data_IF_375767107246
#
_entry.id   IF_375767107246
#
_cell.length_a   1.000
_cell.length_b   1.000
_cell.length_c   1.000
_cell.angle_alpha   90.00
_cell.angle_beta   90.00
_cell.angle_gamma   90.00
#
_symmetry.space_group_name_H-M   'P 1'
#
loop_
_entity.id
_entity.type
_entity.pdbx_description
1 polymer ?
#
# COMPACT_ATOMS: atom_id res chain seq x y z
N UNK A 1 19.15 -0.40 16.05
CA UNK A 1 18.41 -1.35 16.27
C UNK A 1 19.00 -2.75 15.45
N UNK A 2 18.71 -3.47 16.21
CA UNK A 2 19.35 -5.01 15.96
C UNK A 2 18.09 -5.40 14.68
N UNK A 3 18.48 -5.42 13.43
CA UNK A 3 17.37 -6.20 13.00
C UNK A 3 17.29 -7.34 12.47
N UNK A 4 16.49 -8.27 12.86
CA UNK A 4 16.89 -9.68 12.46
C UNK A 4 16.66 -9.68 11.14
N UNK A 5 17.70 -10.29 10.94
CA UNK A 5 18.14 -10.60 9.92
C UNK A 5 17.06 -12.45 9.90
N UNK A 6 16.70 -12.42 8.04
CA UNK A 6 15.92 -13.23 7.39
C UNK A 6 17.16 -14.32 7.15
N UNK A 7 16.53 -15.31 7.33
CA UNK A 7 17.47 -16.79 7.23
C UNK A 7 16.95 -17.44 6.02
N UNK A 8 17.68 -17.97 4.90
CA UNK A 8 17.34 -18.80 3.43
C UNK A 8 16.03 -19.49 4.09
N UNK A 9 14.82 -19.85 3.36
CA UNK A 9 13.92 -20.94 3.52
C UNK A 9 13.77 -22.04 2.05
N UNK A 10 15.28 -22.40 2.67
CA UNK A 10 15.41 -23.98 1.55
C UNK A 10 14.90 -25.43 2.25
N UNK A 11 14.49 -25.59 1.87
CA UNK A 11 14.13 -27.37 2.38
C UNK A 11 15.33 -28.00 3.01
N UNK A 12 16.42 -27.65 1.93
CA UNK A 12 17.96 -28.25 3.03
C UNK A 12 18.21 -27.82 4.05
N UNK A 13 17.29 -26.66 4.79
CA UNK A 13 18.08 -26.09 6.28
C UNK A 13 19.03 -24.97 5.72
N UNK A 14 19.37 -23.93 5.13
CA UNK A 14 20.22 -22.80 4.84
C UNK A 14 19.89 -21.74 5.65
N UNK A 15 21.63 -21.34 6.79
CA UNK A 15 21.80 -20.77 7.14
C UNK A 15 22.09 -19.29 6.69
N UNK A 16 22.18 -18.87 5.17
CA UNK A 16 22.32 -17.66 4.85
C UNK A 16 21.60 -17.05 4.78
N UNK A 17 21.79 -15.86 4.84
CA UNK A 17 20.49 -14.18 4.71
C UNK A 17 19.91 -14.34 3.11
N UNK A 18 18.55 -14.61 3.67
CA UNK A 18 17.70 -14.50 2.62
C UNK A 18 18.05 -13.10 2.24
N UNK A 19 18.03 -12.98 0.58
CA UNK A 19 18.07 -11.24 0.20
C UNK A 19 17.79 -11.56 -1.35
N UNK A 20 16.69 -12.82 -2.03
CA UNK A 20 16.32 -12.90 -3.01
C UNK A 20 14.70 -13.65 -2.81
N UNK A 21 13.64 -12.74 -4.01
CA UNK A 21 12.48 -13.26 -3.62
C UNK A 21 11.63 -12.94 -4.60
N UNK A 22 10.57 -12.89 -4.93
CA UNK A 22 9.55 -12.20 -6.20
C UNK A 22 9.72 -10.49 -6.14
N UNK A 23 9.50 -10.01 -6.99
CA UNK A 23 9.31 -8.62 -7.40
C UNK A 23 8.28 -8.22 -6.66
N UNK A 24 7.15 -8.94 -6.04
CA UNK A 24 6.11 -8.44 -5.54
C UNK A 24 6.23 -8.61 -3.89
N UNK A 25 7.36 -9.61 -3.27
CA UNK A 25 7.35 -9.65 -1.87
C UNK A 25 8.07 -8.65 -0.76
N UNK A 26 7.60 -7.94 -0.18
CA UNK A 26 7.97 -7.68 0.94
C UNK A 26 9.42 -7.89 1.41
N UNK A 27 9.25 -9.12 1.71
CA UNK A 27 10.37 -10.04 2.44
C UNK A 27 11.14 -10.93 1.56
N UNK A 28 12.75 -10.85 1.62
CA UNK A 28 13.51 -12.02 1.18
C UNK A 28 13.24 -13.25 2.03
N UNK A 29 12.82 -14.30 0.85
CA UNK A 29 12.86 -15.79 1.54
C UNK A 29 14.14 -16.60 1.03
N UNK A 30 14.74 -16.48 0.17
CA UNK A 30 15.73 -17.32 -0.49
C UNK A 30 17.13 -16.39 -0.47
N UNK A 31 18.78 -16.99 -0.73
CA UNK A 31 19.27 -16.77 -0.51
C UNK A 31 20.17 -16.81 -1.85
N UNK A 32 21.21 -16.37 -2.68
CA UNK A 32 21.45 -16.06 -3.76
C UNK A 32 21.66 -17.45 -4.75
N UNK A 33 21.73 -18.67 -3.83
CA UNK A 33 22.35 -20.15 -4.07
C UNK A 33 20.59 -20.45 -4.26
N UNK A 34 19.46 -20.37 -3.61
CA UNK A 34 18.29 -21.14 -3.67
C UNK A 34 17.72 -20.13 -4.23
N UNK A 35 17.85 -18.97 -5.27
CA UNK A 35 16.66 -18.09 -6.04
C UNK A 35 16.34 -19.20 -7.48
N UNK A 36 15.10 -18.85 -7.76
CA UNK A 36 14.65 -19.23 -9.05
C UNK A 36 14.97 -18.09 -10.14
N UNK A 37 15.18 -18.24 -10.70
CA UNK A 37 15.64 -17.46 -12.54
C UNK A 37 14.68 -15.96 -12.10
N UNK A 38 13.58 -16.38 -11.88
CA UNK A 38 12.81 -14.91 -11.53
C UNK A 38 12.45 -14.52 -10.36
N UNK A 39 13.66 -14.81 -9.49
CA UNK A 39 13.83 -14.24 -8.30
C UNK A 39 14.99 -13.11 -8.32
N UNK A 40 14.56 -11.81 -7.90
CA UNK A 40 15.19 -10.70 -7.59
C UNK A 40 15.81 -10.51 -6.20
N UNK A 41 16.98 -9.82 -6.40
CA UNK A 41 17.78 -9.07 -4.70
C UNK A 41 16.54 -8.05 -4.38
N UNK A 42 15.75 -8.67 -3.39
CA UNK A 42 15.10 -7.35 -3.13
C UNK A 42 15.17 -6.37 -2.33
N UNK A 43 16.44 -6.88 -1.54
CA UNK A 43 17.46 -6.42 -0.22
C UNK A 43 18.20 -5.02 -1.24
N UNK A 44 18.92 -5.45 -2.02
CA UNK A 44 19.79 -4.74 -2.85
C UNK A 44 19.59 -4.21 -4.03
N UNK A 45 18.22 -3.96 -3.97
CA UNK A 45 17.37 -3.86 -5.71
C UNK A 45 17.99 -1.84 -6.00
N UNK A 46 18.37 -2.41 -6.94
CA UNK A 46 18.96 -0.93 -8.09
C UNK A 46 18.02 -0.62 -8.52
N UNK A 47 18.53 0.48 -9.33
CA UNK A 47 17.15 1.50 -10.28
C UNK A 47 17.92 0.62 -11.53
N UNK A 48 16.66 0.29 -12.58
CA UNK A 48 16.44 -0.53 -13.71
C UNK A 48 17.34 0.90 -14.88
N UNK A 49 18.03 1.73 -14.78
CA UNK A 49 18.57 2.71 -15.53
C UNK A 49 19.95 2.21 -15.33
N UNK A 50 20.86 1.57 -16.45
CA UNK A 50 22.05 0.91 -16.45
C UNK A 50 23.25 1.88 -15.72
N UNK A 51 23.84 0.92 -14.96
CA UNK A 51 24.81 1.34 -14.25
C UNK A 51 24.25 2.24 -12.98
N UNK A 52 23.28 2.82 -13.04
CA UNK A 52 22.32 3.41 -11.42
C UNK A 52 22.46 2.07 -10.61
N UNK A 53 23.62 2.87 -9.22
CA UNK A 53 23.50 1.99 -8.06
C UNK A 53 22.18 2.69 -7.23
N UNK A 54 21.64 3.50 -7.50
CA UNK A 54 20.75 4.35 -6.66
C UNK A 54 19.19 3.28 -6.35
N UNK A 55 18.90 3.07 -5.08
CA UNK A 55 17.67 2.56 -4.90
C UNK A 55 16.17 3.01 -5.70
N UNK A 56 15.44 2.49 -6.25
CA UNK A 56 14.20 2.57 -7.04
C UNK A 56 13.40 2.84 -5.93
N UNK A 57 13.11 3.86 -5.96
CA UNK A 57 11.69 4.34 -5.30
C UNK A 57 10.09 4.75 -6.23
N UNK A 58 10.43 4.70 -7.61
CA UNK A 58 9.49 5.42 -8.28
C UNK A 58 8.84 3.65 -9.14
N UNK A 59 7.87 3.78 -9.44
CA UNK A 59 7.42 2.83 -10.01
C UNK A 59 5.51 3.13 -10.66
N UNK A 60 5.42 2.44 -11.44
CA UNK A 60 3.99 1.92 -11.97
C UNK A 60 2.85 1.97 -11.08
N UNK A 61 1.92 2.56 -11.51
CA UNK A 61 0.71 2.59 -10.54
C UNK A 61 -0.25 0.95 -10.82
N UNK A 62 0.46 0.37 -12.36
CA UNK A 62 0.02 -0.81 -12.70
C UNK A 62 0.41 -2.41 -11.95
N UNK A 63 1.87 -2.42 -11.52
CA UNK A 63 2.13 -3.06 -10.76
C UNK A 63 2.50 -2.75 -9.62
N UNK A 64 2.87 -1.57 -9.06
CA UNK A 64 3.14 -1.19 -7.57
C UNK A 64 4.39 -1.22 -7.45
N UNK A 65 5.14 -1.68 -8.41
CA UNK A 65 6.45 -2.23 -8.14
C UNK A 65 7.71 -1.04 -8.43
N UNK A 66 8.07 -0.66 -7.53
CA UNK A 66 9.73 0.72 -7.64
C UNK A 66 11.07 0.14 -8.58
N UNK A 67 11.15 1.03 -9.52
CA UNK A 67 11.71 0.13 -10.51
C UNK A 67 13.04 1.18 -10.78
N UNK A 68 12.86 2.71 -10.66
CA UNK A 68 13.27 3.98 -10.97
C UNK A 68 13.54 4.71 -9.87
N UNK A 69 15.12 5.49 -9.72
CA UNK A 69 15.24 6.57 -8.78
C UNK A 69 14.52 7.73 -9.42
N UNK A 70 14.71 8.78 -8.39
CA UNK A 70 14.48 10.02 -8.48
C UNK A 70 15.13 10.68 -9.64
N UNK A 71 15.93 10.47 -9.97
CA UNK A 71 16.68 10.76 -11.64
C UNK A 71 16.37 10.42 -12.79
N UNK A 72 15.99 9.05 -12.64
CA UNK A 72 15.60 8.41 -13.70
C UNK A 72 14.33 7.66 -13.83
N UNK A 73 13.27 8.38 -12.81
CA UNK A 73 11.46 8.17 -13.27
C UNK A 73 11.05 8.33 -14.45
N UNK A 74 10.22 8.14 -14.67
CA UNK A 74 9.27 8.08 -16.04
C UNK A 74 8.61 9.32 -15.36
N UNK A 75 7.31 9.78 -16.22
CA UNK A 75 6.61 10.77 -16.19
C UNK A 75 5.29 10.12 -15.47
N UNK A 76 5.01 9.33 -15.67
CA UNK A 76 3.61 8.79 -15.13
C UNK A 76 4.29 7.73 -13.82
N UNK A 77 5.66 8.01 -13.20
CA UNK A 77 5.93 6.86 -12.25
C UNK A 77 5.48 7.86 -11.02
N UNK A 78 5.09 6.88 -9.87
CA UNK A 78 4.86 7.54 -8.80
C UNK A 78 5.66 7.29 -7.56
N UNK A 79 6.23 7.68 -6.34
CA UNK A 79 6.33 7.36 -5.68
C UNK A 79 5.60 6.63 -4.30
N UNK A 80 6.60 5.47 -4.47
CA UNK A 80 5.71 4.07 -4.45
C UNK A 80 6.51 3.30 -2.36
N UNK A 81 7.69 4.20 -2.32
CA UNK A 81 8.06 3.92 -1.32
C UNK A 81 7.81 5.46 0.08
N UNK A 82 8.78 6.73 -0.49
CA UNK A 82 8.38 7.47 0.18
C UNK A 82 7.42 8.41 -0.07
N UNK A 83 5.93 7.97 0.24
CA UNK A 83 4.65 8.58 -0.50
C UNK A 83 4.91 9.91 0.20
N UNK A 84 5.09 10.89 -0.61
CA UNK A 84 4.88 12.43 -0.21
C UNK A 84 3.54 13.22 -1.08
N UNK A 85 3.06 13.84 -0.57
CA UNK A 85 2.11 14.98 -1.74
C UNK A 85 2.65 15.03 -2.78
N UNK A 86 2.23 14.91 -4.25
CA UNK A 86 3.19 14.85 -5.21
C UNK A 86 2.87 16.51 -5.78
N UNK A 87 2.35 16.99 -5.16
CA UNK A 87 2.36 18.66 -5.42
C UNK A 87 3.83 19.05 -4.81
N UNK A 88 4.84 20.20 -5.98
CA UNK A 88 6.35 20.17 -5.69
C UNK A 88 6.43 20.65 -4.62
N UNK A 89 7.34 20.22 -3.52
CA UNK A 89 7.42 20.84 -2.10
C UNK A 89 6.91 20.51 -1.21
N UNK A 90 6.01 20.16 -1.23
CA UNK A 90 4.52 19.56 0.29
C UNK A 90 5.62 18.24 0.76
N UNK A 91 5.52 18.34 1.83
CA UNK A 91 6.22 17.62 2.74
C UNK A 91 5.07 16.17 3.19
N UNK A 92 3.81 16.80 3.53
CA UNK A 92 2.48 16.20 3.59
C UNK A 92 2.45 14.86 2.97
N UNK A 93 1.78 13.62 3.91
CA UNK A 93 1.47 12.39 2.90
C UNK A 93 0.03 12.57 1.97
N UNK A 94 0.62 11.75 1.50
CA UNK A 94 -1.16 12.09 0.42
C UNK A 94 -1.78 10.99 0.87
N UNK A 95 -3.24 11.21 1.00
CA UNK A 95 -4.54 10.97 1.91
C UNK A 95 -5.91 10.82 0.33
N UNK A 96 -5.93 12.03 -0.22
CA UNK A 96 -6.30 12.08 -1.71
C UNK A 96 -5.79 11.40 -3.08
N UNK A 97 -6.84 10.48 -3.51
CA UNK A 97 -6.73 9.91 -5.04
C UNK A 97 -7.62 9.43 -5.64
N UNK A 98 -7.47 9.11 -6.51
CA UNK A 98 -8.62 8.54 -7.35
C UNK A 98 -9.22 7.19 -6.81
N UNK A 99 -10.76 6.88 -6.78
CA UNK A 99 -10.99 6.25 -6.01
C UNK A 99 -10.89 4.77 -6.92
N UNK A 100 -10.78 4.98 -8.23
CA UNK A 100 -10.57 3.45 -8.89
C UNK A 100 -9.25 2.95 -8.20
N UNK A 101 -8.44 3.26 -9.07
CA UNK A 101 -6.79 3.17 -8.70
C UNK A 101 -6.27 3.12 -7.09
N UNK A 102 -7.07 3.87 -6.02
CA UNK A 102 -6.61 3.28 -4.66
C UNK A 102 -5.46 3.91 -4.58
N UNK A 103 -5.35 5.01 -4.81
CA UNK A 103 -3.97 5.09 -4.97
C UNK A 103 -3.80 6.79 -4.57
N UNK A 104 -3.13 6.99 -3.15
CA UNK A 104 -3.44 8.41 -2.83
C UNK A 104 -1.89 8.94 -3.41
N UNK A 105 -2.35 10.27 -4.06
CA UNK A 105 -1.33 10.88 -4.52
C UNK A 105 -1.05 12.21 -4.30
N UNK A 106 -2.67 12.68 -3.72
CA UNK A 106 -2.07 14.40 -3.28
C UNK A 106 -2.48 14.16 -1.78
N UNK A 107 -2.44 15.70 -0.91
CA UNK A 107 -2.84 15.79 0.28
C UNK A 107 -4.38 16.39 0.30
N UNK A 108 -4.93 16.74 1.16
CA UNK A 108 -6.45 17.77 0.89
C UNK A 108 -6.18 19.41 0.18
N UNK A 109 -5.18 19.56 0.75
CA UNK A 109 -4.73 21.08 -0.03
C UNK A 109 -4.61 20.76 -1.62
N UNK A 110 -4.01 19.84 -1.94
CA UNK A 110 -3.72 19.87 -3.27
C UNK A 110 -4.28 18.64 -4.49
N UNK A 111 -5.76 18.29 -3.63
CA UNK A 111 -6.47 17.44 -4.41
C UNK A 111 -6.49 17.90 -5.67
N UNK A 112 -6.48 17.78 -6.94
CA UNK A 112 -6.87 18.45 -7.95
C UNK A 112 -8.44 18.74 -8.36
N UNK A 113 -8.96 17.95 -8.30
CA UNK A 113 -10.13 17.79 -8.69
C UNK A 113 -11.22 17.13 -7.07
N UNK A 114 -12.26 17.32 -7.56
CA UNK A 114 -13.51 17.20 -6.77
C UNK A 114 -13.66 15.37 -6.28
N UNK A 115 -13.61 14.63 -7.19
CA UNK A 115 -13.73 13.08 -7.56
C UNK A 115 -12.53 12.45 -6.74
N UNK A 116 -11.63 13.40 -6.53
CA UNK A 116 -10.30 12.55 -5.59
C UNK A 116 -11.30 12.58 -4.14
N UNK A 117 -11.23 11.23 -3.57
CA UNK A 117 -11.30 10.59 -2.45
C UNK A 117 -10.46 10.59 -1.45
N UNK A 118 -10.94 11.13 -0.49
CA UNK A 118 -9.63 10.21 0.84
C UNK A 118 -9.49 8.99 0.87
N UNK A 119 -8.52 7.81 0.01
CA UNK A 119 -7.90 6.73 0.18
C UNK A 119 -7.66 6.17 1.75
N UNK A 120 -7.34 6.57 2.16
CA UNK A 120 -6.85 6.46 3.92
C UNK A 120 -8.51 6.31 4.49
N UNK A 121 -9.38 6.62 4.17
CA UNK A 121 -10.28 6.45 4.94
C UNK A 121 -10.86 5.12 4.54
N UNK A 122 -11.48 4.54 5.93
CA UNK A 122 -12.71 3.41 5.48
C UNK A 122 -13.37 3.82 4.36
N UNK A 123 -14.00 2.81 3.78
CA UNK A 123 -15.12 2.59 2.93
C UNK A 123 -15.90 1.60 3.15
N UNK A 124 -17.12 1.21 2.61
CA UNK A 124 -18.01 0.35 2.92
C UNK A 124 -17.74 -0.60 1.66
N UNK A 125 -17.79 -1.88 2.16
CA UNK A 125 -17.03 -2.66 2.12
C UNK A 125 -18.11 -3.59 0.11
N UNK A 126 -18.85 -2.65 -0.33
CA UNK A 126 -19.64 -2.99 -1.06
C UNK A 126 -18.68 -2.40 -2.56
N UNK A 127 -18.90 -3.68 -3.40
CA UNK A 127 -18.17 -3.31 -4.48
C UNK A 127 -18.14 -1.37 -5.29
N UNK A 128 -17.05 -1.07 -5.19
CA UNK A 128 -17.40 0.53 -5.51
C UNK A 128 -18.33 1.59 -5.09
N UNK A 129 -18.32 1.02 -4.05
CA UNK A 129 -19.24 2.10 -2.61
C UNK A 129 -17.89 3.06 -2.17
N UNK A 130 -18.17 4.40 -2.11
CA UNK A 130 -17.45 5.51 -1.76
C UNK A 130 -17.95 5.79 -0.77
N UNK A 131 -18.99 5.13 0.08
CA UNK A 131 -19.89 5.73 1.52
C UNK A 131 -18.80 5.14 2.25
N UNK A 132 -18.83 6.08 3.75
CA UNK A 132 -18.23 5.60 5.20
C UNK A 132 -18.78 4.78 5.47
N UNK A 133 -18.48 3.98 5.97
CA UNK A 133 -19.40 2.32 6.80
C UNK A 133 -19.56 2.73 7.96
N UNK A 134 -21.10 2.83 8.07
CA UNK A 134 -21.68 3.00 9.36
C UNK A 134 -22.72 1.97 9.98
N UNK A 135 -22.79 0.67 9.51
CA UNK A 135 -23.22 -0.32 10.15
C UNK A 135 -21.84 -1.53 10.15
N UNK A 136 -22.38 -2.06 11.03
CA UNK A 136 -21.71 -3.51 11.77
C UNK A 136 -22.60 -4.21 12.18
N UNK A 137 -21.60 -5.58 11.96
CA UNK A 137 -22.62 -7.10 12.72
C UNK A 137 -22.99 -6.75 14.51
N UNK A 138 -21.93 -6.09 15.11
CA UNK A 138 -22.18 -5.96 16.65
C UNK A 138 -21.72 -4.49 16.89
N UNK A 139 -22.14 -3.98 17.85
CA UNK A 139 -21.66 -2.77 18.45
C UNK A 139 -19.88 -2.65 19.10
N UNK A 140 -19.73 -4.11 18.81
CA UNK A 140 -18.34 -3.93 19.34
C UNK A 140 -16.86 -4.33 18.24
N UNK A 141 -18.02 -4.48 16.82
CA UNK A 141 -16.98 -4.22 15.58
C UNK A 141 -17.27 -3.32 14.82
N UNK A 142 -15.65 -3.51 13.87
CA UNK A 142 -15.88 -2.38 13.30
C UNK A 142 -16.89 -2.54 11.90
N UNK A 143 -17.35 -0.92 11.92
CA UNK A 143 -17.83 -1.12 10.88
C UNK A 143 -17.56 -1.10 9.52
N UNK A 144 -18.59 -2.01 8.28
CA UNK A 144 -17.78 -2.56 7.51
C UNK A 144 -18.64 -2.17 6.45
N UNK A 145 -20.03 -2.04 6.63
CA UNK A 145 -21.21 -1.41 5.15
C UNK A 145 -21.54 -0.07 5.65
N UNK A 146 -22.25 0.90 4.81
CA UNK A 146 -23.10 2.16 4.68
C UNK A 146 -24.51 1.46 5.05
N UNK A 147 -25.41 2.94 4.70
CA UNK A 147 -26.81 2.78 5.18
C UNK A 147 -27.27 1.86 4.10
N UNK A 148 -27.18 2.15 2.84
CA UNK A 148 -27.70 1.39 1.48
C UNK A 148 -27.32 0.07 1.64
N UNK A 149 -25.81 -0.24 1.76
CA UNK A 149 -25.65 -1.33 1.16
C UNK A 149 -25.13 -2.21 2.88
N UNK A 150 -25.58 -2.28 4.03
CA UNK A 150 -25.98 -2.99 5.11
C UNK A 150 -26.47 -4.05 5.06
N UNK A 151 -25.92 -5.77 5.20
CA UNK A 151 -26.86 -6.82 5.41
C UNK A 151 -27.75 -6.20 6.26
N UNK A 152 -29.26 -7.27 6.11
CA UNK A 152 -29.90 -7.97 7.37
C UNK A 152 -29.73 -8.36 8.54
N UNK A 153 -29.98 -7.79 9.18
CA UNK A 153 -29.66 -7.83 10.82
C UNK A 153 -28.06 -6.82 11.93
N UNK A 154 -27.66 -5.82 10.87
CA UNK A 154 -26.65 -5.30 10.68
C UNK A 154 -27.14 -4.15 11.80
N UNK A 155 -26.39 -3.44 12.45
CA UNK A 155 -26.44 -2.13 13.33
C UNK A 155 -25.63 -1.22 13.23
N UNK A 156 -26.58 -0.10 13.47
CA UNK A 156 -25.90 1.07 13.07
C UNK A 156 -24.80 1.91 14.47
N UNK A 157 -23.48 1.72 14.25
CA UNK A 157 -22.42 2.33 15.00
C UNK A 157 -22.59 3.63 15.15
N UNK A 158 -23.21 4.69 15.00
CA UNK A 158 -22.94 6.34 15.35
C UNK A 158 -24.04 6.55 16.19
N UNK A 159 -25.36 6.14 16.39
CA UNK A 159 -26.82 5.95 17.17
C UNK A 159 -26.20 5.30 18.34
N UNK A 160 -26.18 6.43 19.45
CA UNK A 160 -25.95 5.81 20.79
C UNK A 160 -27.28 5.47 21.52
N UNK A 161 -27.53 4.47 21.79
CA UNK A 161 -28.45 3.78 22.95
C UNK A 161 -28.51 4.89 23.80
N UNK A 162 -29.34 5.35 24.29
CA UNK A 162 -30.22 5.63 25.64
C UNK A 162 -30.38 4.37 26.42
N UNK A 163 -29.26 4.19 27.20
CA UNK A 163 -29.91 3.08 28.50
C UNK A 163 -30.60 3.52 29.20
N UNK A 164 -31.64 2.97 28.72
CA UNK A 164 -33.02 3.05 29.82
C UNK A 164 -32.63 2.45 30.87
N UNK A 165 -32.46 3.27 32.19
CA UNK A 165 -32.37 2.56 33.54
C UNK A 165 -33.04 3.22 34.59
#
# INVERSE_FOLDING_TARGET
>A
KNVKVKVCTSPEGCQKQASFGSVNDKHPRFCHNHKMDSHINIVARTCDYSGCKRRPIFGSTLDLVPRFCILHKLEDYINLRSKRCEFNGCPKQPAFGDPVQRIARFCYEHKPQSNYVNIMARRCEHQDCLSRPSYAESYNTTARFCALHKPEGFVNMYVRKCSEK
#
